data_IF_370382089391
#
_entry.id   IF_370382089391
#
_cell.length_a   1.000
_cell.length_b   1.000
_cell.length_c   1.000
_cell.angle_alpha   90.00
_cell.angle_beta   90.00
_cell.angle_gamma   90.00
#
_symmetry.space_group_name_H-M   'P 1'
#
loop_
_entity.id
_entity.type
_entity.pdbx_description
1 polymer ?
#
# COMPACT_ATOMS: atom_id res chain seq x y z
N UNK A 1 32.26 -17.73 40.60
CA UNK A 1 30.47 -17.27 39.88
C UNK A 1 29.99 -16.04 39.48
N UNK A 2 30.97 -15.46 38.53
CA UNK A 2 30.47 -14.37 37.73
C UNK A 2 30.61 -14.24 36.14
N UNK A 3 31.22 -15.56 35.57
CA UNK A 3 31.26 -15.69 34.65
C UNK A 3 30.06 -16.20 33.60
N UNK A 4 29.37 -16.99 34.32
CA UNK A 4 27.95 -17.36 33.56
C UNK A 4 26.82 -16.53 32.94
N UNK A 5 26.76 -15.40 33.50
CA UNK A 5 25.17 -14.26 33.22
C UNK A 5 25.80 -13.36 32.15
N UNK A 6 26.93 -13.14 31.58
CA UNK A 6 27.81 -12.49 30.64
C UNK A 6 27.56 -12.70 29.09
N UNK A 7 27.43 -13.99 29.15
CA UNK A 7 27.62 -14.87 27.87
C UNK A 7 25.77 -15.26 27.47
N UNK A 8 24.85 -14.94 28.26
CA UNK A 8 23.33 -14.88 28.68
C UNK A 8 23.12 -13.72 27.53
N UNK A 9 23.44 -12.80 28.06
CA UNK A 9 22.76 -11.32 27.74
C UNK A 9 23.21 -11.19 26.47
N UNK A 10 24.52 -11.92 26.28
CA UNK A 10 25.77 -11.36 24.77
C UNK A 10 24.96 -12.23 23.64
N UNK A 11 24.46 -13.21 24.01
CA UNK A 11 23.57 -13.97 23.15
C UNK A 11 22.07 -13.99 22.76
N UNK A 12 21.52 -13.21 24.18
CA UNK A 12 19.94 -12.78 24.06
C UNK A 12 19.66 -11.46 22.85
N UNK A 13 21.12 -10.60 23.28
CA UNK A 13 21.10 -9.37 22.29
C UNK A 13 21.37 -9.43 21.03
N UNK A 14 21.98 -10.55 20.72
CA UNK A 14 22.55 -10.54 19.39
C UNK A 14 21.52 -11.44 18.08
N UNK A 15 20.47 -11.98 19.52
CA UNK A 15 19.17 -12.82 18.69
C UNK A 15 18.16 -11.72 18.13
N UNK A 16 17.91 -10.94 19.24
CA UNK A 16 16.97 -9.52 18.84
C UNK A 16 17.94 -8.60 17.92
N UNK A 17 19.11 -8.46 17.35
CA UNK A 17 19.47 -7.47 16.31
C UNK A 17 19.01 -8.47 15.32
N UNK A 18 19.37 -9.78 15.20
CA UNK A 18 18.80 -10.78 14.00
C UNK A 18 17.69 -10.48 13.55
N UNK A 19 16.60 -10.52 14.63
CA UNK A 19 15.37 -10.75 14.66
C UNK A 19 15.00 -9.56 14.02
N UNK A 20 15.54 -7.80 14.47
CA UNK A 20 14.85 -6.69 13.85
C UNK A 20 15.85 -6.57 12.35
N UNK A 21 16.33 -7.38 12.62
CA UNK A 21 17.27 -6.99 10.75
C UNK A 21 16.57 -7.29 9.91
N UNK A 22 15.95 -8.68 10.43
CA UNK A 22 15.39 -9.38 9.02
C UNK A 22 13.62 -8.86 9.12
N UNK A 23 13.10 -8.52 10.16
CA UNK A 23 11.89 -7.78 9.96
C UNK A 23 12.34 -6.32 8.80
N UNK A 24 13.03 -5.85 9.02
CA UNK A 24 13.39 -4.50 8.32
C UNK A 24 13.61 -4.95 6.67
N UNK A 25 14.46 -5.90 6.45
CA UNK A 25 14.59 -6.22 5.12
C UNK A 25 13.28 -6.78 4.56
N UNK A 26 12.06 -8.21 5.23
CA UNK A 26 11.23 -8.43 4.80
C UNK A 26 10.20 -7.30 4.41
N UNK A 27 10.10 -5.88 5.29
CA UNK A 27 9.16 -4.66 5.01
C UNK A 27 9.77 -3.90 3.94
N UNK A 28 11.08 -3.82 3.67
CA UNK A 28 11.71 -2.82 2.59
C UNK A 28 11.40 -3.85 1.14
N UNK A 29 11.47 -4.99 0.92
CA UNK A 29 11.09 -6.40 0.62
C UNK A 29 9.82 -6.04 -0.08
N UNK A 30 8.57 -6.40 0.89
CA UNK A 30 7.12 -5.91 0.40
C UNK A 30 7.10 -4.52 0.34
N UNK A 31 7.37 -3.50 0.62
CA UNK A 31 7.29 -2.15 -0.15
C UNK A 31 7.77 -2.29 -1.56
N UNK A 32 8.57 -2.43 -1.79
CA UNK A 32 9.46 -2.93 -3.45
C UNK A 32 8.39 -3.31 -4.04
N UNK A 33 7.68 -4.84 -3.56
CA UNK A 33 7.03 -5.39 -4.47
C UNK A 33 6.03 -4.63 -4.62
N UNK A 34 4.93 -4.11 -3.98
CA UNK A 34 4.06 -2.56 -3.69
C UNK A 34 4.39 -1.76 -5.02
N UNK A 35 5.27 -1.00 -4.61
CA UNK A 35 5.56 0.15 -5.35
C UNK A 35 5.40 -0.42 -6.71
N UNK A 36 6.02 -1.97 -7.37
CA UNK A 36 6.26 -2.19 -8.46
C UNK A 36 5.04 -2.71 -9.43
N UNK A 37 3.99 -3.39 -8.14
CA UNK A 37 2.63 -3.66 -8.76
C UNK A 37 2.20 -2.18 -8.77
N UNK A 38 1.78 -1.04 -7.66
CA UNK A 38 1.37 -0.30 -8.04
C UNK A 38 1.12 0.80 -9.46
N UNK A 39 3.27 0.79 -9.52
CA UNK A 39 3.78 1.86 -10.43
C UNK A 39 2.61 1.06 -11.91
N UNK A 40 3.03 -0.11 -12.05
CA UNK A 40 2.41 -1.04 -13.00
C UNK A 40 0.79 -0.74 -13.67
N UNK A 41 0.68 -0.69 -12.53
CA UNK A 41 -1.14 0.22 -12.98
C UNK A 41 -1.41 1.67 -13.09
N UNK A 42 -0.36 2.55 -13.22
CA UNK A 42 -0.41 3.70 -13.59
C UNK A 42 0.54 3.86 -14.59
N UNK A 43 -0.56 4.84 -15.44
CA UNK A 43 0.19 5.01 -16.95
C UNK A 43 1.46 6.21 -16.51
N UNK A 44 2.41 6.22 -17.59
CA UNK A 44 3.46 6.85 -17.92
C UNK A 44 3.05 8.18 -17.51
N UNK A 45 1.96 8.74 -17.91
CA UNK A 45 1.60 10.68 -17.95
C UNK A 45 1.59 10.58 -16.52
N UNK A 46 0.89 9.70 -15.84
CA UNK A 46 0.46 10.18 -14.12
C UNK A 46 1.90 9.95 -13.66
N UNK A 47 2.46 9.21 -13.81
CA UNK A 47 4.22 8.90 -13.05
C UNK A 47 5.03 10.33 -13.35
N UNK A 48 4.81 10.63 -14.69
CA UNK A 48 5.56 12.16 -14.91
C UNK A 48 5.15 13.28 -14.13
N UNK A 49 3.80 13.29 -13.99
CA UNK A 49 2.81 14.33 -12.89
C UNK A 49 3.53 14.58 -11.57
N UNK A 50 4.74 13.95 -11.18
CA UNK A 50 5.42 13.06 -10.20
C UNK A 50 6.74 13.64 -9.75
N UNK A 51 7.46 14.58 -9.31
CA UNK A 51 8.80 14.49 -8.77
C UNK A 51 9.27 13.26 -8.51
N UNK A 52 10.72 12.86 -8.40
CA UNK A 52 11.35 11.63 -7.68
C UNK A 52 10.66 11.76 -6.04
N UNK A 53 10.55 12.59 -5.31
CA UNK A 53 10.34 12.32 -4.08
C UNK A 53 8.91 12.67 -3.76
N UNK A 54 8.35 13.10 -4.45
CA UNK A 54 6.37 13.18 -4.46
C UNK A 54 5.98 11.44 -4.82
N UNK A 55 6.91 10.74 -5.79
CA UNK A 55 6.60 9.86 -6.39
C UNK A 55 6.71 8.60 -4.82
N UNK A 56 7.93 8.89 -4.48
CA UNK A 56 8.00 7.79 -3.33
C UNK A 56 7.47 7.98 -2.17
N UNK A 57 6.93 9.37 -1.76
CA UNK A 57 6.20 9.69 -0.22
C UNK A 57 4.80 9.18 -1.02
N UNK A 58 4.59 9.38 -2.00
CA UNK A 58 2.99 8.69 -2.50
C UNK A 58 2.98 7.47 -2.71
N UNK A 59 3.69 6.89 -2.70
CA UNK A 59 4.15 5.51 -2.65
C UNK A 59 4.10 4.78 -1.27
N UNK A 60 4.88 5.32 -0.32
CA UNK A 60 4.83 4.77 0.87
C UNK A 60 3.08 5.20 1.39
N UNK A 61 3.03 6.42 1.83
CA UNK A 61 1.15 6.61 2.00
C UNK A 61 0.37 5.23 1.22
N UNK A 62 0.47 4.96 -0.02
CA UNK A 62 -0.48 4.00 -0.62
C UNK A 62 0.09 2.89 0.12
N UNK A 63 1.35 2.66 0.35
CA UNK A 63 1.74 1.40 0.68
C UNK A 63 1.15 0.88 2.70
N UNK A 64 1.30 2.02 3.12
CA UNK A 64 0.89 2.13 4.28
C UNK A 64 -0.52 2.07 5.05
N UNK A 65 -1.80 1.94 3.69
CA UNK A 65 -2.64 1.94 4.07
C UNK A 65 -3.17 1.06 3.10
N UNK A 66 -2.56 0.48 2.75
CA UNK A 66 -2.49 -1.02 1.80
C UNK A 66 -2.13 -2.21 3.22
N UNK A 67 -1.52 -1.93 3.81
CA UNK A 67 -0.79 -2.96 4.67
C UNK A 67 -2.19 -3.13 6.33
N UNK A 68 -2.45 -1.48 6.21
CA UNK A 68 -3.44 -1.19 7.35
C UNK A 68 -4.77 -1.87 7.08
N UNK A 69 -5.01 -2.17 5.66
CA UNK A 69 -5.72 -3.05 4.44
C UNK A 69 -5.82 -4.30 5.20
N UNK A 70 -4.90 -4.82 5.05
CA UNK A 70 -4.66 -6.50 4.88
C UNK A 70 -5.19 -6.99 6.77
N UNK A 71 -5.84 -8.17 6.30
CA UNK A 71 -6.17 -8.77 7.27
C UNK A 71 -8.16 -8.11 7.65
N UNK A 72 -8.62 -6.91 6.89
CA UNK A 72 -10.03 -6.61 6.98
C UNK A 72 -10.41 -7.02 5.56
N UNK A 73 -11.71 -7.45 5.35
CA UNK A 73 -12.74 -7.12 4.43
C UNK A 73 -12.86 -6.24 3.16
N UNK A 74 -11.69 -5.11 3.82
CA UNK A 74 -11.88 -4.15 2.73
C UNK A 74 -11.71 -2.62 3.68
N UNK A 75 -10.93 -1.64 3.10
CA UNK A 75 -11.17 -0.58 4.10
C UNK A 75 -11.07 0.86 3.31
N UNK A 76 -11.66 1.39 3.76
CA UNK A 76 -11.71 3.05 2.74
C UNK A 76 -11.31 4.05 3.57
N UNK A 77 -10.65 4.86 2.72
CA UNK A 77 -10.02 6.24 3.40
C UNK A 77 -10.28 7.31 2.60
N UNK A 78 -11.20 8.57 3.11
CA UNK A 78 -11.54 9.80 2.30
C UNK A 78 -10.15 10.83 2.57
N UNK A 79 -9.41 10.88 1.88
CA UNK A 79 -8.49 12.76 2.52
C UNK A 79 -9.26 13.43 1.69
N UNK A 80 -10.09 14.90 2.62
CA UNK A 80 -9.88 16.09 1.80
C UNK A 80 -8.63 16.74 1.75
N UNK A 81 -8.44 17.09 0.50
CA UNK A 81 -7.09 18.27 0.24
C UNK A 81 -5.86 18.43 1.27
N UNK A 82 -5.65 17.62 1.96
CA UNK A 82 -4.16 17.63 2.44
C UNK A 82 -3.58 16.40 2.94
N UNK A 83 -3.65 15.70 1.93
CA UNK A 83 -2.93 14.47 2.08
C UNK A 83 -1.01 14.59 2.12
N UNK A 84 -0.65 13.74 2.25
CA UNK A 84 1.10 14.44 2.29
C UNK A 84 1.50 12.81 0.94
N UNK A 85 2.16 14.23 0.23
CA UNK A 85 2.47 13.90 -1.51
C UNK A 85 1.34 14.65 -1.99
N UNK A 86 0.14 15.12 -1.73
CA UNK A 86 -0.63 15.86 -2.81
C UNK A 86 -0.54 17.40 -2.93
N UNK A 87 0.67 17.93 -2.11
CA UNK A 87 0.65 19.51 -1.96
C UNK A 87 0.74 19.97 -3.13
N UNK A 88 1.37 19.94 -4.19
CA UNK A 88 2.30 20.29 -5.40
C UNK A 88 0.37 20.20 -6.19
N UNK A 89 0.19 19.24 -5.71
CA UNK A 89 -1.47 18.77 -6.82
C UNK A 89 -2.51 19.43 -6.62
N UNK A 90 -2.76 20.17 -4.89
CA UNK A 90 -3.69 20.70 -4.79
C UNK A 90 -3.37 22.17 -5.47
N UNK A 91 -2.60 22.64 -6.07
CA UNK A 91 -2.49 23.87 -6.38
C UNK A 91 -3.41 23.55 -7.49
N UNK A 92 -3.84 22.58 -8.58
CA UNK A 92 -4.28 23.09 -9.46
C UNK A 92 -6.18 22.21 -9.22
N UNK A 93 -6.06 21.79 -8.18
CA UNK A 93 -7.64 21.13 -7.98
C UNK A 93 -7.86 21.43 -6.70
N UNK A 94 -8.03 22.65 -6.54
CA UNK A 94 -8.54 23.17 -5.22
C UNK A 94 -10.32 22.51 -5.05
N UNK A 95 -10.35 21.64 -3.94
CA UNK A 95 -11.55 21.42 -3.66
C UNK A 95 -11.78 19.84 -4.18
N UNK A 96 -10.98 19.35 -4.28
CA UNK A 96 -10.74 17.23 -4.71
C UNK A 96 -10.77 17.13 -3.42
N UNK A 97 -11.43 15.75 -3.47
CA UNK A 97 -11.03 14.51 -2.14
C UNK A 97 -10.50 13.42 -2.85
N UNK A 98 -9.76 12.92 -2.11
CA UNK A 98 -9.04 11.24 -2.65
C UNK A 98 -10.09 10.79 -2.06
N UNK A 99 -10.17 9.78 -2.43
CA UNK A 99 -10.92 8.07 -2.37
C UNK A 99 -9.48 6.92 -2.52
N UNK A 100 -9.40 6.28 -1.19
CA UNK A 100 -8.59 5.41 -1.36
C UNK A 100 -9.26 4.35 -1.29
N UNK A 101 -9.41 3.25 -1.58
CA UNK A 101 -10.42 1.51 -1.08
C UNK A 101 -8.97 0.31 -1.80
N UNK A 102 -8.73 -0.40 -0.59
CA UNK A 102 -8.19 -1.68 -0.68
C UNK A 102 -9.42 -2.17 -0.47
N UNK A 103 -9.58 -3.40 -0.86
CA UNK A 103 -10.60 -4.85 -0.78
C UNK A 103 -10.10 -5.98 -1.62
N UNK A 104 -10.91 -7.28 -0.90
CA UNK A 104 -10.39 -8.26 -2.23
C UNK A 104 -11.18 -8.00 -3.65
N UNK A 105 -10.85 -8.49 -4.54
CA UNK A 105 -11.27 -8.59 -5.93
C UNK A 105 -12.77 -8.34 -6.06
N UNK A 106 -13.39 -8.20 -6.18
CA UNK A 106 -15.22 -8.25 -6.54
C UNK A 106 -15.14 -7.44 -8.07
N UNK A 107 -16.22 -8.63 -8.44
CA UNK A 107 -16.70 -8.66 -10.05
C UNK A 107 -17.71 -7.37 -10.03
N UNK A 108 -17.29 -5.96 -10.72
CA UNK A 108 -17.96 -4.58 -11.40
C UNK A 108 -17.56 -3.66 -10.11
N UNK A 109 -16.48 -3.53 -8.92
CA UNK A 109 -16.07 -2.83 -8.40
C UNK A 109 -15.62 -1.23 -8.80
N UNK A 110 -15.17 -1.41 -9.73
CA UNK A 110 -14.34 0.03 -9.88
C UNK A 110 -16.07 0.48 -10.79
N UNK A 111 -16.68 -0.31 -11.69
CA UNK A 111 -17.62 0.13 -12.78
C UNK A 111 -18.90 0.66 -11.88
N UNK A 112 -19.26 -0.06 -10.85
CA UNK A 112 -20.27 0.21 -10.30
C UNK A 112 -19.88 1.83 -8.72
N UNK A 113 -18.58 1.87 -8.61
CA UNK A 113 -18.17 2.95 -7.76
C UNK A 113 -18.17 4.49 -8.79
N UNK A 114 -17.99 4.17 -10.10
CA UNK A 114 -17.98 5.42 -10.82
C UNK A 114 -19.26 5.64 -11.36
N UNK A 115 -20.25 4.70 -11.12
CA UNK A 115 -21.71 4.81 -11.92
C UNK A 115 -21.91 5.67 -10.68
N UNK A 116 -22.14 5.67 -9.29
CA UNK A 116 -22.00 5.74 -8.19
C UNK A 116 -21.72 7.54 -7.89
N UNK A 117 -20.37 7.41 -8.53
CA UNK A 117 -20.31 8.88 -8.22
C UNK A 117 -20.83 9.81 -9.51
N UNK A 118 -21.00 9.16 -10.43
CA UNK A 118 -21.63 9.88 -11.59
C UNK A 118 -23.14 9.95 -11.23
N UNK A 119 -23.71 8.81 -10.76
CA UNK A 119 -25.48 9.32 -10.08
C UNK A 119 -25.48 10.71 -8.95
N UNK A 120 -24.08 10.68 -8.25
CA UNK A 120 -24.54 11.88 -7.20
C UNK A 120 -23.40 13.09 -7.71
N UNK A 121 -23.64 13.48 -8.98
CA UNK A 121 -22.64 14.63 -9.97
C UNK A 121 -21.48 14.66 -9.49
N UNK A 122 -20.50 13.68 -8.79
CA UNK A 122 -18.82 13.71 -8.32
C UNK A 122 -18.22 13.35 -9.77
N UNK A 123 -17.49 14.48 -9.72
CA UNK A 123 -16.63 14.28 -10.86
C UNK A 123 -15.33 13.64 -10.80
N UNK A 124 -15.04 12.30 -11.32
CA UNK A 124 -14.02 11.82 -11.27
C UNK A 124 -12.76 12.24 -12.31
N UNK A 125 -11.44 13.15 -11.73
CA UNK A 125 -10.48 13.90 -11.85
C UNK A 125 -9.53 12.99 -12.78
N UNK A 126 -9.26 11.57 -11.92
CA UNK A 126 -8.52 10.47 -11.69
C UNK A 126 -8.87 9.29 -11.22
N UNK A 127 -8.62 8.15 -12.05
CA UNK A 127 -8.84 6.69 -11.17
C UNK A 127 -7.46 6.06 -11.48
N UNK A 128 -6.88 5.26 -10.32
CA UNK A 128 -5.74 4.28 -10.51
C UNK A 128 -6.69 2.95 -10.37
N UNK A 129 -6.45 1.86 -10.42
CA UNK A 129 -6.57 0.92 -10.58
C UNK A 129 -5.71 -0.24 -10.21
N UNK A 130 -4.59 -0.78 -9.96
CA UNK A 130 -3.86 -1.62 -9.32
C UNK A 130 -4.08 -3.18 -8.99
N UNK A 131 -4.45 -4.02 -9.61
CA UNK A 131 -4.31 -4.84 -8.50
C UNK A 131 -2.95 -5.58 -8.27
N UNK A 132 -3.40 -6.82 -7.01
CA UNK A 132 -1.93 -7.32 -6.93
C UNK A 132 -2.14 -8.77 -5.96
N UNK A 133 -1.69 -9.57 -6.34
CA UNK A 133 -1.96 -11.29 -5.59
C UNK A 133 -1.38 -11.25 -3.85
N UNK A 134 -1.35 -11.29 -3.15
CA UNK A 134 -0.97 -11.22 -1.96
C UNK A 134 -0.87 -12.70 -1.08
N UNK A 135 0.03 -12.54 -0.55
CA UNK A 135 0.24 -14.17 0.43
C UNK A 135 0.41 -14.43 1.92
N UNK A 136 -0.05 -15.10 3.07
CA UNK A 136 0.02 -14.84 4.20
C UNK A 136 0.77 -16.02 4.41
N UNK A 137 1.01 -15.77 5.76
CA UNK A 137 1.69 -16.91 6.77
C UNK A 137 0.45 -17.16 6.99
N UNK A 138 1.14 -18.89 8.14
CA UNK A 138 0.36 -19.62 8.98
C UNK A 138 -0.39 -18.63 9.90
N UNK A 139 0.36 -17.24 10.10
CA UNK A 139 -0.11 -16.56 11.59
C UNK A 139 -0.81 -15.56 10.94
N UNK A 140 -1.04 -15.35 9.66
CA UNK A 140 -2.12 -14.48 8.31
C UNK A 140 -1.51 -13.11 8.34
N UNK A 141 0.35 -13.48 8.36
CA UNK A 141 0.88 -11.78 8.32
C UNK A 141 1.35 -12.13 7.02
N UNK A 142 1.10 -10.98 6.51
CA UNK A 142 1.57 -10.81 5.02
C UNK A 142 3.01 -11.06 4.80
N UNK A 143 2.92 -11.73 3.35
CA UNK A 143 4.15 -12.40 3.07
C UNK A 143 5.39 -12.15 1.78
N UNK A 144 4.01 -12.05 0.56
CA UNK A 144 4.81 -11.76 -0.43
C UNK A 144 3.01 -10.94 -0.96
N UNK A 145 4.09 -9.76 -1.89
CA UNK A 145 2.52 -9.13 -3.04
C UNK A 145 3.63 -9.61 -4.63
N UNK A 146 2.79 -9.93 -5.21
CA UNK A 146 2.80 -10.13 -6.94
C UNK A 146 1.68 -9.39 -7.69
N UNK A 147 2.39 -9.42 -9.22
CA UNK A 147 1.12 -9.49 -10.11
C UNK A 147 0.09 -10.10 -9.86
N UNK A 148 -0.89 -10.12 -10.65
CA UNK A 148 -2.29 -10.96 -10.27
C UNK A 148 -2.36 -11.89 -10.47
N UNK A 149 -2.72 -12.97 -10.15
CA UNK A 149 -2.09 -14.32 -10.04
C UNK A 149 -3.74 -15.20 -9.79
N UNK A 150 -4.39 -16.04 -10.78
CA UNK A 150 -5.68 -16.33 -10.20
C UNK A 150 -5.81 -17.32 -9.26
N UNK A 151 -4.73 -18.18 -9.40
CA UNK A 151 -4.35 -18.83 -7.75
C UNK A 151 -4.50 -18.30 -6.96
N UNK A 152 -3.85 -17.24 -6.59
CA UNK A 152 -3.70 -16.22 -4.93
C UNK A 152 -4.96 -15.28 -5.02
N UNK A 153 -5.02 -14.79 -3.62
CA UNK A 153 -5.78 -13.76 -3.19
C UNK A 153 -5.48 -12.77 -4.16
N UNK A 154 -6.46 -11.81 -4.73
CA UNK A 154 -6.56 -10.44 -5.56
C UNK A 154 -7.17 -9.74 -4.47
N UNK A 155 -6.11 -8.85 -4.57
CA UNK A 155 -6.76 -7.28 -3.81
C UNK A 155 -6.84 -6.11 -5.00
N UNK A 156 -7.98 -5.43 -4.88
CA UNK A 156 -7.86 -4.09 -5.51
C UNK A 156 -7.02 -2.99 -4.66
N UNK A 157 -6.77 -2.26 -5.23
CA UNK A 157 -6.63 -0.56 -4.79
C UNK A 157 -7.17 0.10 -5.94
N UNK A 158 -8.16 0.98 -5.50
CA UNK A 158 -8.88 2.52 -6.12
C UNK A 158 -9.24 3.39 -5.83
#
# INVERSE_FOLDING_TARGET
>A
MVTMQRNASKKAVSTEKKLNSGMDQRGNQLREEFSRQFLHGMSDRIQSDFGPKQLERFLNNKFEFFLEAMGKQGLLRLERGKGPGYQDYQTRYNGTATIDIVSPIAPYGVVTLEKLMRERNLHVTRSLHPMMSVSFDREEKLISISAPDPEKQIYDYI
#
